data_IF_320546537609
#
_entry.id   IF_320546537609
#
_cell.length_a   1.000
_cell.length_b   1.000
_cell.length_c   1.000
_cell.angle_alpha   90.00
_cell.angle_beta   90.00
_cell.angle_gamma   90.00
#
_symmetry.space_group_name_H-M   'P 1'
#
loop_
_entity.id
_entity.type
_entity.pdbx_description
1 polymer ?
#
# COMPACT_ATOMS: atom_id res chain seq x y z
N UNK A 1 2.77 5.02 -4.82
CA UNK A 1 1.79 6.28 -5.83
C UNK A 1 1.36 7.04 -4.59
N UNK A 2 0.88 8.40 -4.07
CA UNK A 2 0.66 9.01 -2.88
C UNK A 2 -0.68 9.99 -3.52
N UNK A 3 -1.63 9.83 -3.14
CA UNK A 3 -3.19 10.48 -3.26
C UNK A 3 -3.53 11.27 -2.01
N UNK A 4 -3.64 12.99 -2.39
CA UNK A 4 -4.18 13.25 -1.11
C UNK A 4 -5.93 13.01 -0.29
N UNK A 5 -5.97 12.89 0.30
CA UNK A 5 -7.01 12.66 1.22
C UNK A 5 -8.24 14.03 1.76
N UNK A 6 -9.46 13.55 1.31
CA UNK A 6 -10.42 15.17 1.60
C UNK A 6 -11.01 15.56 0.40
N UNK A 7 -11.90 16.57 0.69
CA UNK A 7 -12.26 17.58 -0.52
C UNK A 7 -11.23 18.20 -1.22
N UNK A 8 -10.26 17.70 -1.56
CA UNK A 8 -8.84 18.75 -2.35
C UNK A 8 -8.84 18.09 -4.00
N UNK A 9 -9.29 17.34 -3.82
CA UNK A 9 -9.42 16.87 -5.44
C UNK A 9 -9.68 15.02 -5.65
N UNK A 10 -9.62 14.72 -6.80
CA UNK A 10 -9.52 13.59 -7.17
C UNK A 10 -8.47 13.01 -7.70
N UNK A 11 -7.67 11.83 -7.70
CA UNK A 11 -6.72 11.37 -9.06
C UNK A 11 -7.49 10.55 -9.58
N UNK A 12 -6.70 10.27 -11.15
CA UNK A 12 -6.84 8.57 -11.70
C UNK A 12 -5.34 8.36 -11.85
N UNK A 13 -5.24 7.36 -11.64
CA UNK A 13 -3.98 6.27 -11.97
C UNK A 13 -4.06 5.17 -12.81
N UNK A 14 -3.52 5.43 -14.19
CA UNK A 14 -3.60 3.86 -14.59
C UNK A 14 -2.49 3.48 -15.52
N UNK A 15 -2.36 2.35 -15.92
CA UNK A 15 -1.14 1.70 -16.42
C UNK A 15 0.18 1.95 -16.04
N UNK A 16 0.61 1.77 -14.89
CA UNK A 16 1.53 2.23 -14.23
C UNK A 16 2.15 0.61 -13.72
N UNK A 17 3.83 0.39 -14.60
CA UNK A 17 4.48 -0.99 -14.21
C UNK A 17 5.86 -1.18 -13.31
N UNK A 18 6.28 -1.04 -12.16
CA UNK A 18 7.84 -0.97 -11.29
C UNK A 18 7.70 -2.63 -11.87
N UNK A 19 9.19 -2.82 -12.21
CA UNK A 19 9.71 -3.83 -12.67
C UNK A 19 11.44 -3.49 -12.47
N UNK A 20 11.88 -4.85 -12.12
CA UNK A 20 13.27 -4.89 -12.36
C UNK A 20 14.04 -4.10 -11.01
N UNK A 21 13.35 -3.88 -10.14
CA UNK A 21 13.72 -2.75 -8.84
C UNK A 21 14.45 -4.08 -7.81
N UNK A 22 15.41 -3.42 -7.51
CA UNK A 22 16.62 -3.65 -6.14
C UNK A 22 16.44 -2.67 -5.07
N UNK A 23 15.91 -3.08 -4.15
CA UNK A 23 16.14 -2.02 -2.98
C UNK A 23 17.03 -2.15 -2.02
N UNK A 24 17.68 -1.38 -1.98
CA UNK A 24 18.21 -1.19 -0.35
C UNK A 24 18.30 -0.52 0.66
N UNK A 25 18.11 -1.18 2.15
CA UNK A 25 18.27 -0.83 3.48
C UNK A 25 16.94 0.23 3.23
N UNK A 26 15.91 0.25 2.25
CA UNK A 26 14.73 1.42 2.68
C UNK A 26 13.40 0.99 3.78
N UNK A 27 13.23 2.33 4.23
CA UNK A 27 12.25 2.50 5.32
C UNK A 27 10.91 1.66 4.93
N UNK A 28 10.38 2.51 3.61
CA UNK A 28 9.04 2.01 3.03
C UNK A 28 9.42 1.66 1.68
N UNK A 29 10.05 0.54 0.89
CA UNK A 29 9.89 0.13 -0.15
C UNK A 29 8.40 -0.27 -1.15
N UNK A 30 7.40 -0.21 -0.85
CA UNK A 30 6.41 -0.15 -1.60
C UNK A 30 5.26 0.57 -1.30
N UNK A 31 5.06 1.78 -1.81
CA UNK A 31 3.89 2.33 -0.72
C UNK A 31 2.62 2.75 -1.73
N UNK A 32 1.37 2.52 -1.25
CA UNK A 32 0.46 3.28 -1.81
C UNK A 32 -0.67 3.65 -1.26
N UNK A 33 -0.40 4.98 -1.07
CA UNK A 33 -1.34 6.07 0.46
C UNK A 33 -2.27 6.95 -0.20
N UNK A 34 -2.95 6.41 -0.26
CA UNK A 34 -4.63 7.16 -1.16
C UNK A 34 -5.11 7.84 0.10
N UNK A 35 -4.61 7.63 1.25
CA UNK A 35 -5.42 8.19 2.69
C UNK A 35 -4.11 9.82 3.14
N UNK A 36 -3.24 9.87 2.03
CA UNK A 36 -1.72 10.74 2.44
C UNK A 36 -3.10 12.04 3.20
N UNK A 37 -2.27 12.60 4.06
CA UNK A 37 -2.59 14.00 4.69
C UNK A 37 -3.98 13.51 6.20
N UNK A 38 -4.97 12.68 5.64
CA UNK A 38 -6.22 12.46 6.46
C UNK A 38 -6.64 10.93 6.30
N UNK A 39 -6.30 10.47 7.37
CA UNK A 39 -6.48 9.45 7.93
C UNK A 39 -8.19 9.00 8.28
N UNK A 40 -8.78 10.22 8.77
CA UNK A 40 -10.27 10.36 9.38
C UNK A 40 -10.84 10.52 8.42
N UNK A 41 -10.34 11.30 7.29
CA UNK A 41 -11.38 11.60 5.92
C UNK A 41 -11.43 10.06 5.08
N UNK A 42 -10.05 9.48 5.19
CA UNK A 42 -9.83 8.11 4.37
C UNK A 42 -10.82 7.37 5.27
N UNK A 43 -10.86 6.93 6.61
CA UNK A 43 -11.82 6.04 7.03
C UNK A 43 -13.06 6.41 7.12
N UNK A 44 -14.09 7.83 6.23
CA UNK A 44 -15.08 7.75 5.61
C UNK A 44 -15.61 6.66 4.38
N UNK A 45 -14.69 6.37 4.15
CA UNK A 45 -14.95 5.73 2.61
C UNK A 45 -14.93 6.19 1.43
N UNK A 46 -15.13 7.58 1.30
CA UNK A 46 -15.42 8.50 0.42
C UNK A 46 -14.31 8.04 -0.83
N UNK A 47 -14.30 8.14 -2.13
CA UNK A 47 -13.97 8.39 -3.00
C UNK A 47 -13.09 9.06 -2.95
N UNK A 48 -11.30 9.19 -3.40
CA UNK A 48 -10.73 10.28 -3.88
C UNK A 48 -9.85 9.44 -4.95
N UNK A 49 -9.39 8.32 -5.47
CA UNK A 49 -8.62 8.10 -6.75
C UNK A 49 -9.57 6.56 -7.33
N UNK A 50 -8.83 6.78 -8.79
CA UNK A 50 -9.13 5.50 -9.22
C UNK A 50 -7.66 5.38 -9.72
N UNK A 51 -7.02 3.95 -9.21
CA UNK A 51 -5.96 3.53 -9.13
C UNK A 51 -6.14 2.48 -10.40
N UNK A 52 -5.85 1.99 -10.94
CA UNK A 52 -5.99 0.90 -11.83
C UNK A 52 -4.83 0.42 -13.16
N UNK A 53 -4.81 -1.34 -13.10
CA UNK A 53 -3.65 -1.76 -13.91
C UNK A 53 -2.26 -1.33 -13.70
N UNK A 54 -2.04 -1.69 -12.21
CA UNK A 54 -0.89 -0.91 -11.38
C UNK A 54 -0.25 -2.68 -11.20
N UNK A 55 1.28 -2.88 -11.79
CA UNK A 55 1.48 -4.34 -11.40
C UNK A 55 3.08 -3.77 -10.63
N UNK A 56 3.38 -4.37 -9.64
CA UNK A 56 5.01 -4.32 -9.17
C UNK A 56 5.42 -5.78 -9.68
N UNK A 57 6.37 -5.90 -10.48
CA UNK A 57 7.13 -7.01 -10.77
C UNK A 57 8.53 -6.92 -10.39
N UNK A 58 9.02 -8.38 -10.12
CA UNK A 58 10.69 -8.71 -9.63
C UNK A 58 11.12 -7.71 -9.33
N UNK A 59 10.46 -7.09 -7.86
CA UNK A 59 11.28 -6.19 -7.20
C UNK A 59 11.89 -6.81 -5.81
N UNK A 60 13.44 -6.84 -5.61
CA UNK A 60 13.68 -8.03 -4.82
C UNK A 60 14.64 -6.47 -3.78
N UNK A 61 15.20 -7.33 -2.41
CA UNK A 61 16.11 -6.51 -1.77
C UNK A 61 15.73 -7.00 -0.12
N UNK A 62 16.24 -5.71 0.57
CA UNK A 62 16.23 -5.30 2.13
C UNK A 62 15.98 -4.24 2.00
N UNK A 63 14.38 -4.30 3.14
CA UNK A 63 14.01 -2.77 4.22
C UNK A 63 14.94 -2.52 5.71
N UNK A 64 14.64 -1.70 5.99
CA UNK A 64 15.10 -1.31 7.72
C UNK A 64 14.42 -2.07 8.33
N UNK A 65 12.98 -2.26 8.54
CA UNK A 65 12.44 -2.58 9.07
C UNK A 65 11.13 -3.56 8.24
N UNK A 66 10.23 -4.52 9.70
CA UNK A 66 9.40 -5.30 8.84
C UNK A 66 8.62 -5.08 7.78
N UNK A 67 7.81 -3.77 7.74
CA UNK A 67 6.83 -3.46 6.43
C UNK A 67 7.88 -2.90 5.48
N UNK A 68 7.44 -3.89 4.54
CA UNK A 68 8.02 -4.24 3.38
C UNK A 68 6.87 -3.70 2.22
N UNK A 69 5.51 -3.65 2.67
CA UNK A 69 4.68 -2.72 1.45
C UNK A 69 3.65 -2.00 2.36
N UNK A 70 2.99 -1.16 2.05
CA UNK A 70 1.91 -0.55 2.75
C UNK A 70 0.99 0.21 1.25
N UNK A 71 -0.46 -1.00 1.21
CA UNK A 71 -1.30 -0.37 0.31
C UNK A 71 -2.33 0.01 0.96
N UNK A 72 -2.62 1.02 1.07
CA UNK A 72 -3.98 1.75 1.71
C UNK A 72 -4.85 2.70 0.73
N UNK A 73 -5.81 2.18 0.51
CA UNK A 73 -6.82 2.68 -0.15
C UNK A 73 -8.73 2.70 0.96
N UNK A 74 -8.93 3.75 0.57
CA UNK A 74 -10.50 3.99 0.90
C UNK A 74 -11.59 3.35 0.35
N UNK A 75 -12.39 2.74 0.84
CA UNK A 75 -13.27 1.32 0.14
C UNK A 75 -14.04 1.79 -1.04
N UNK A 76 -14.57 3.35 -1.25
CA UNK A 76 -14.87 3.95 -2.24
C UNK A 76 -14.01 3.80 -3.42
N UNK A 77 -12.70 4.15 -3.43
CA UNK A 77 -11.60 3.99 -4.42
C UNK A 77 -11.49 2.93 -5.25
N UNK A 78 -11.07 3.23 -6.14
CA UNK A 78 -10.67 1.72 -7.15
C UNK A 78 -8.96 1.56 -7.17
N UNK A 79 -8.77 0.40 -6.22
CA UNK A 79 -7.23 0.05 -6.04
C UNK A 79 -6.68 -1.06 -6.67
N UNK A 80 -6.30 -1.45 -7.94
CA UNK A 80 -6.11 -2.78 -9.08
C UNK A 80 -4.79 -2.39 -8.93
N UNK A 81 -4.22 -3.11 -8.05
CA UNK A 81 -2.63 -3.22 -8.07
C UNK A 81 -1.83 -4.46 -7.78
N UNK A 82 -1.45 -5.33 -8.51
CA UNK A 82 -0.73 -6.85 -8.53
C UNK A 82 0.60 -6.89 -8.24
N UNK A 83 1.27 -7.46 -7.41
CA UNK A 83 2.12 -8.35 -7.00
C UNK A 83 3.14 -9.59 -7.70
N UNK A 84 3.79 -9.22 -8.43
CA UNK A 84 4.55 -10.61 -9.05
C UNK A 84 6.01 -10.87 -8.49
N UNK A 85 6.53 -11.71 -8.07
CA UNK A 85 7.98 -12.15 -7.64
C UNK A 85 8.33 -10.97 -6.84
N UNK A 86 7.91 -10.61 -6.00
CA UNK A 86 8.12 -9.11 -5.05
C UNK A 86 9.07 -10.48 -3.76
N UNK A 87 9.71 -9.82 -3.54
CA UNK A 87 11.21 -10.23 -2.74
C UNK A 87 11.35 -9.51 -1.83
N UNK A 88 11.32 -9.02 -0.64
CA UNK A 88 11.98 -7.75 0.37
C UNK A 88 11.78 -8.29 1.59
N UNK A 89 13.45 -8.56 2.08
CA UNK A 89 13.60 -9.06 3.28
C UNK A 89 14.01 -7.88 4.09
N UNK A 90 13.35 -7.68 5.78
CA UNK A 90 14.01 -6.90 6.71
C UNK A 90 15.25 -7.31 7.08
N UNK A 91 16.52 -6.44 6.95
CA UNK A 91 17.85 -6.09 7.50
C UNK A 91 17.78 -6.65 9.14
N UNK A 92 16.52 -6.52 9.66
CA UNK A 92 16.55 -7.30 10.85
C UNK A 92 16.13 -8.62 11.34
N UNK A 93 15.95 -9.56 10.12
CA UNK A 93 15.58 -10.63 9.87
C UNK A 93 13.85 -11.15 10.53
N UNK A 94 13.53 -9.88 11.02
CA UNK A 94 12.02 -10.22 10.83
C UNK A 94 11.03 -10.70 9.79
N UNK A 95 10.13 -11.10 9.57
CA UNK A 95 9.14 -12.12 8.53
C UNK A 95 8.38 -10.56 8.06
N UNK A 96 8.32 -10.36 7.14
CA UNK A 96 7.90 -9.37 6.12
C UNK A 96 6.81 -9.16 6.52
N UNK A 97 6.20 -8.01 6.71
CA UNK A 97 4.38 -7.28 6.67
C UNK A 97 4.21 -6.76 5.63
N UNK A 98 2.99 -6.60 4.79
CA UNK A 98 2.60 -6.16 4.02
C UNK A 98 1.14 -5.76 4.53
N UNK A 99 1.41 -4.08 4.98
CA UNK A 99 0.49 -3.42 5.26
C UNK A 99 -1.01 -3.23 4.51
N UNK A 100 -2.10 -3.52 4.46
CA UNK A 100 -3.19 -3.30 3.51
C UNK A 100 -4.48 -2.59 3.97
N UNK A 101 -5.20 -1.95 3.69
CA UNK A 101 -6.68 -1.36 3.91
C UNK A 101 -7.51 -0.94 2.71
N UNK A 102 -8.59 -1.81 2.60
CA UNK A 102 -9.84 -1.75 1.96
C UNK A 102 -9.52 -2.71 0.97
N UNK A 103 -8.05 -3.08 0.82
CA UNK A 103 -7.94 -4.35 -0.81
C UNK A 103 -7.36 -5.78 0.03
N UNK A 104 -7.81 -6.59 -1.05
CA UNK A 104 -7.76 -8.20 -0.48
C UNK A 104 -6.49 -8.87 -0.75
N UNK A 105 -5.88 -9.55 -0.32
CA UNK A 105 -4.83 -9.86 -0.34
C UNK A 105 -4.47 -10.93 -1.16
N UNK A 106 -5.95 -11.59 -2.22
CA UNK A 106 -6.16 -12.28 -3.20
C UNK A 106 -6.10 -11.80 -4.51
N UNK A 107 -6.23 -9.86 -4.45
CA UNK A 107 -6.32 -9.41 -5.37
C UNK A 107 -4.65 -8.65 -5.63
N UNK A 108 -4.12 -8.47 -4.29
CA UNK A 108 -2.81 -7.91 -4.73
C UNK A 108 -1.83 -9.21 -4.96
N UNK A 109 -1.73 -10.30 -4.29
CA UNK A 109 -0.88 -11.54 -4.02
C UNK A 109 -0.10 -11.83 -3.56
N UNK A 110 -0.63 -10.66 -2.43
CA UNK A 110 0.59 -10.77 -0.93
C UNK A 110 -0.50 -11.14 0.17
N UNK A 111 -0.17 -11.64 1.39
CA UNK A 111 -0.64 -11.59 2.53
C UNK A 111 -0.71 -10.48 3.44
N UNK A 112 -1.91 -9.72 2.83
CA UNK A 112 -1.80 -8.47 3.99
C UNK A 112 -2.07 -8.75 5.46
N UNK A 113 -1.44 -7.91 6.73
CA UNK A 113 -1.83 -7.73 7.49
C UNK A 113 -3.21 -6.09 7.33
N UNK A 114 -4.27 -5.95 8.18
CA UNK A 114 -5.19 -5.40 8.28
C UNK A 114 -5.15 -4.67 9.98
N UNK A 115 -5.65 -2.96 9.53
CA UNK A 115 -5.08 -2.22 10.93
C UNK A 115 -6.73 -2.39 11.24
N UNK A 116 -6.84 -2.13 12.86
CA UNK A 116 -8.43 -1.47 13.08
C UNK A 116 -7.94 -0.54 13.04
N UNK A 117 -9.60 0.13 12.52
CA UNK A 117 -9.89 2.08 12.93
C UNK A 117 -10.90 2.13 13.81
N UNK A 118 -9.62 2.98 14.55
CA UNK A 118 -10.69 3.21 16.09
C UNK A 118 -10.67 5.01 16.01
N UNK A 119 -11.76 5.58 15.98
CA UNK A 119 -11.53 7.65 15.78
C UNK A 119 -10.92 7.75 14.51
N UNK A 120 -11.32 6.63 13.40
CA UNK A 120 -10.13 7.63 12.08
C UNK A 120 -8.49 7.40 12.00
N UNK A 121 -8.25 7.00 13.24
CA UNK A 121 -6.83 6.26 13.22
C UNK A 121 -6.63 4.91 13.08
N UNK A 122 -5.98 4.63 12.04
CA UNK A 122 -5.26 2.97 11.83
C UNK A 122 -4.44 2.43 13.14
N UNK A 123 -4.78 1.06 13.65
CA UNK A 123 -4.01 0.58 14.93
C UNK A 123 -3.42 -0.81 13.74
N UNK A 124 -2.39 -0.58 13.92
CA UNK A 124 -2.12 -1.75 13.38
C UNK A 124 -1.49 -2.95 14.28
N UNK A 125 -1.65 -4.49 13.88
CA UNK A 125 -1.08 -5.49 14.64
C UNK A 125 0.20 -5.32 14.95
N UNK A 126 0.53 -5.71 16.13
CA UNK A 126 2.21 -5.90 16.92
C UNK A 126 3.19 -6.41 16.21
#
# INVERSE_FOLDING_TARGET
IKIWSGPVGSAIVNDIHYEDITVENVTNPLVVDSCYFSSAYCATGKPVASITNVTVTNVTGTSTGKVVSSIICPEGSTCDIKFKDVNIVPKTGAAPVNRCFSVKSEDIGVNCTYPTVVNGTFKWPA
#
